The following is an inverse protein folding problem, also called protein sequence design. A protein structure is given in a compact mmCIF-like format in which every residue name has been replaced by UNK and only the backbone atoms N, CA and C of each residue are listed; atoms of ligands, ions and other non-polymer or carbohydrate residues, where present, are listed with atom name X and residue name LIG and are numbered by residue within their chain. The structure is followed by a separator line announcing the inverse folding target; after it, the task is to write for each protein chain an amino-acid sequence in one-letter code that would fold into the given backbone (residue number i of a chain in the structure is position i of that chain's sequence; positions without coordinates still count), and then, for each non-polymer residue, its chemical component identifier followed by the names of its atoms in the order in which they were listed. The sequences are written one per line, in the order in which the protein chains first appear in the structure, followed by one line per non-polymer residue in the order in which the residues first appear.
data_IF_734034795947
#
_entry.id   IF_734034795947
#
_cell.length_a   1.000
_cell.length_b   1.000
_cell.length_c   1.000
_cell.angle_alpha   90.00
_cell.angle_beta   90.00
_cell.angle_gamma   90.00
#
_symmetry.space_group_name_H-M   'P 1'
#
loop_
_entity.id
_entity.type
_entity.pdbx_description
1 polymer ?
#
# COMPACT_ATOMS: atom_id res chain seq x y z
N UNK A 1 -8.15 0.25 3.03
CA UNK A 1 -7.01 0.82 3.08
C UNK A 1 -5.98 -0.30 2.00
N UNK A 2 -5.84 -1.03 2.32
CA UNK A 2 -4.96 -2.14 1.02
C UNK A 2 -5.58 -2.14 -0.08
N UNK A 3 -6.69 -2.86 -0.42
CA UNK A 3 -6.99 -2.96 -1.68
C UNK A 3 -7.24 -1.42 -2.33
N UNK A 4 -7.98 -0.73 -1.38
CA UNK A 4 -7.76 0.77 -2.20
C UNK A 4 -6.55 1.61 -2.85
N UNK A 5 -5.88 1.03 -1.79
CA UNK A 5 -4.04 1.59 -2.62
C UNK A 5 -3.71 0.63 -3.63
N UNK A 6 -3.68 -0.52 -4.15
CA UNK A 6 -3.82 -1.50 -4.96
C UNK A 6 -4.17 -0.16 -6.18
N UNK A 7 -5.50 -0.27 -6.26
CA UNK A 7 -6.44 0.06 -6.73
C UNK A 7 -5.85 1.74 -7.64
N UNK A 8 -5.47 2.43 -6.48
CA UNK A 8 -4.86 4.30 -6.92
C UNK A 8 -4.02 3.77 -7.36
N UNK A 9 -2.98 3.04 -7.07
CA UNK A 9 -1.51 3.06 -7.74
C UNK A 9 -1.90 2.28 -9.20
N UNK A 10 -2.61 1.42 -9.52
CA UNK A 10 -2.60 0.69 -11.07
C UNK A 10 -3.42 1.93 -11.48
N UNK A 11 -4.51 3.29 -11.29
CA UNK A 11 -4.91 4.14 -11.78
C UNK A 11 -4.26 4.76 -12.08
N UNK A 12 -3.26 5.32 -11.09
CA UNK A 12 -2.21 6.43 -11.52
C UNK A 12 -1.34 5.83 -12.64
N UNK A 13 -0.66 4.69 -12.56
CA UNK A 13 0.35 3.92 -13.74
C UNK A 13 -0.53 4.21 -14.73
N UNK A 14 -1.52 3.36 -14.95
CA UNK A 14 -1.92 3.46 -16.59
C UNK A 14 -2.46 5.20 -16.94
N UNK A 15 -2.61 6.17 -15.74
CA UNK A 15 -2.97 7.30 -16.24
C UNK A 15 -1.05 8.36 -16.59
N UNK A 16 -0.59 8.21 -15.96
CA UNK A 16 1.11 8.11 -16.35
C UNK A 16 1.65 7.66 -17.62
N UNK A 17 1.15 6.41 -18.00
CA UNK A 17 1.33 6.18 -19.85
C UNK A 17 0.36 6.75 -20.54
N UNK A 18 -0.25 6.88 -20.12
CA UNK A 18 -1.08 7.74 -21.06
C UNK A 18 -1.56 8.88 -21.62
N UNK A 19 -1.05 9.68 -20.14
CA UNK A 19 -0.78 11.42 -20.18
C UNK A 19 0.75 12.11 -19.98
N UNK A 20 1.74 11.19 -19.92
CA UNK A 20 2.83 11.64 -19.51
C UNK A 20 4.25 10.75 -20.54
N UNK A 21 3.39 9.83 -21.19
CA UNK A 21 4.33 8.75 -22.09
C UNK A 21 5.48 8.16 -21.38
N UNK A 22 5.35 8.49 -19.70
CA UNK A 22 6.53 7.63 -18.88
C UNK A 22 5.94 6.27 -18.52
N UNK A 23 6.59 5.50 -19.22
CA UNK A 23 6.65 3.79 -18.33
C UNK A 23 7.19 3.95 -17.28
N UNK A 24 6.41 3.76 -16.05
CA UNK A 24 7.49 3.86 -14.86
C UNK A 24 7.45 2.27 -14.93
N UNK A 25 8.63 1.49 -14.93
CA UNK A 25 8.13 -0.07 -14.61
C UNK A 25 8.02 -0.90 -13.72
N UNK A 26 7.15 -1.50 -14.15
CA UNK A 26 5.65 -2.40 -13.18
C UNK A 26 6.45 -3.05 -11.92
N UNK A 27 7.85 -3.67 -12.23
CA UNK A 27 8.80 -4.07 -10.97
C UNK A 27 8.59 -2.89 -9.84
N UNK A 28 8.90 -1.54 -10.52
CA UNK A 28 8.78 -0.58 -9.14
C UNK A 28 7.88 -0.06 -8.51
N UNK A 29 6.86 -0.71 -9.57
CA UNK A 29 5.49 -0.16 -9.04
C UNK A 29 4.82 -1.21 -8.03
N UNK A 30 5.14 -2.41 -8.50
CA UNK A 30 4.70 -3.74 -7.76
C UNK A 30 5.35 -3.74 -6.13
N UNK A 31 6.86 -3.03 -6.50
CA UNK A 31 7.82 -3.51 -4.82
C UNK A 31 7.19 -2.11 -4.08
N UNK A 32 6.41 -0.70 -5.04
CA UNK A 32 6.07 0.47 -3.93
C UNK A 32 4.57 -0.23 -3.03
N UNK A 33 3.90 -0.65 -4.36
CA UNK A 33 2.37 -1.16 -3.77
C UNK A 33 2.79 -2.62 -2.72
N UNK A 34 3.73 -3.39 -2.46
CA UNK A 34 4.28 -4.25 -1.36
C UNK A 34 4.55 -4.05 -0.46
N UNK A 35 5.37 -3.11 -0.04
CA UNK A 35 5.77 -1.96 0.62
C UNK A 35 4.92 -1.12 1.30
N UNK A 36 4.07 -0.85 0.50
CA UNK A 36 2.83 -0.09 1.24
C UNK A 36 1.83 -1.07 1.94
N UNK A 37 1.47 -2.36 1.45
CA UNK A 37 0.74 -3.10 2.00
C UNK A 37 1.43 -3.84 3.09
N UNK A 38 2.40 -4.22 3.10
CA UNK A 38 3.24 -4.74 4.26
C UNK A 38 3.62 -3.64 5.27
N UNK A 39 3.28 -2.55 5.33
CA UNK A 39 3.14 -1.07 6.12
C UNK A 39 1.84 -1.41 6.62
N UNK A 40 1.04 -0.69 6.23
CA UNK A 40 -0.68 -1.52 6.25
C UNK A 40 -0.80 -2.50 7.24
N UNK A 41 -0.72 -3.82 6.91
CA UNK A 41 -0.89 -4.73 7.15
C UNK A 41 0.10 -4.79 8.93
N UNK A 42 1.87 -3.92 9.06
CA UNK A 42 1.92 -4.32 10.37
C UNK A 42 1.62 -3.13 11.01
N UNK A 43 1.43 -1.92 10.67
CA UNK A 43 0.45 -0.92 11.40
C UNK A 43 -0.98 -1.34 12.21
N UNK A 44 -1.44 -2.17 11.23
CA UNK A 44 -2.51 -2.78 12.17
C UNK A 44 -2.58 -3.89 13.23
N UNK A 45 -1.20 -4.49 12.98
CA UNK A 45 -0.55 -6.13 13.72
C UNK A 45 -0.65 -5.28 15.13
N UNK A 46 -0.09 -3.90 15.41
CA UNK A 46 0.74 -2.96 16.04
C UNK A 46 -0.38 -2.72 16.79
N UNK A 47 -1.69 -1.90 15.86
CA UNK A 47 -2.70 -1.75 16.87
C UNK A 47 -3.02 -2.30 17.78
N UNK A 48 -3.63 -3.30 17.20
CA UNK A 48 -4.04 -4.62 17.77
C UNK A 48 -3.22 -5.47 18.91
N UNK A 49 -1.76 -5.11 18.71
CA UNK A 49 -1.26 -5.58 19.72
C UNK A 49 -1.53 -4.46 20.92
N UNK A 50 -1.50 -3.54 20.73
CA UNK A 50 -1.71 -1.97 21.78
C UNK A 50 -2.77 -2.43 22.41
N UNK A 51 -4.21 -2.77 21.65
CA UNK A 51 -5.35 -2.92 22.01
C UNK A 51 -4.91 -3.92 23.04
N UNK A 52 -4.67 -5.05 22.67
CA UNK A 52 -4.69 -6.08 23.79
C UNK A 52 -4.19 -5.94 25.19
N UNK A 53 -2.74 -5.12 25.13
CA UNK A 53 -2.18 -4.91 26.03
C UNK A 53 -2.86 -4.23 27.33
N UNK A 54 -4.01 -2.93 26.80
CA UNK A 54 -4.74 -2.08 27.22
C UNK A 54 -5.71 -2.71 28.04
N UNK A 55 -6.33 -3.95 27.69
CA UNK A 55 -7.25 -5.13 28.23
C UNK A 55 -6.49 -5.83 29.42
N UNK A 56 -5.80 -6.44 29.94
CA UNK A 56 -5.14 -6.64 30.70
C UNK A 56 -4.78 -5.66 32.04
N UNK A 57 -4.88 -4.46 32.22
CA UNK A 57 -4.30 -3.36 33.29
C UNK A 57 -5.20 -2.98 33.74
#
# INVERSE_FOLDING_TARGET
MAVQTVVYHLWKQRNNLIHNQSSIPAETVFSAIDKELRNIISARRERKLLNLSWLCG
#
